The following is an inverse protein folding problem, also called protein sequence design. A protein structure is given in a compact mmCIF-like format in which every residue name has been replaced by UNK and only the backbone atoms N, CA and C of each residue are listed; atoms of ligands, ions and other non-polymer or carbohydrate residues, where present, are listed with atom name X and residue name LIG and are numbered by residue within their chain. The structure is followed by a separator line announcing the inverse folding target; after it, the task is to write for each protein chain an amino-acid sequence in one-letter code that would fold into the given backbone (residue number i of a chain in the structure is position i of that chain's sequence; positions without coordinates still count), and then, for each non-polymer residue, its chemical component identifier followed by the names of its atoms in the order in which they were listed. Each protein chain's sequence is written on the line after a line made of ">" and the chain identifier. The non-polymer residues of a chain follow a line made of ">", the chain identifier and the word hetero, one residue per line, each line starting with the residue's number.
data_IF_275783714701
#
_entry.id   IF_275783714701
#
_cell.length_a   1.000
_cell.length_b   1.000
_cell.length_c   1.000
_cell.angle_alpha   90.00
_cell.angle_beta   90.00
_cell.angle_gamma   90.00
#
_symmetry.space_group_name_H-M   'P 1'
#
loop_
_entity.id
_entity.type
_entity.pdbx_description
1 polymer ?
#
# COMPACT_ATOMS: atom_id res chain seq x y z
N UNK A 1 8.71 -27.35 6.13
CA UNK A 1 8.48 -27.40 4.69
C UNK A 1 8.69 -26.41 4.06
N UNK A 2 9.17 -26.84 2.32
CA UNK A 2 9.94 -26.06 2.08
C UNK A 2 9.23 -25.00 1.32
N UNK A 3 9.69 -23.49 1.33
CA UNK A 3 9.01 -22.20 0.72
C UNK A 3 9.57 -21.95 -0.26
N UNK A 4 9.25 -22.17 -1.72
CA UNK A 4 10.76 -21.87 -2.93
C UNK A 4 11.04 -20.67 -2.74
N UNK A 5 11.92 -20.83 -3.12
CA UNK A 5 13.02 -19.80 -3.23
C UNK A 5 12.49 -18.41 -3.97
N UNK A 6 11.78 -18.58 -4.82
CA UNK A 6 11.46 -17.88 -5.63
C UNK A 6 9.90 -16.57 -5.01
N UNK A 7 9.36 -17.47 -3.84
CA UNK A 7 8.50 -16.69 -3.17
C UNK A 7 8.75 -15.38 -2.16
N UNK A 8 10.34 -15.80 -1.73
CA UNK A 8 11.28 -15.04 -0.79
C UNK A 8 11.58 -13.61 -2.20
N UNK A 9 11.85 -13.29 -3.49
CA UNK A 9 12.44 -13.63 -4.41
C UNK A 9 11.19 -12.20 -4.93
N UNK A 10 9.76 -12.68 -5.03
CA UNK A 10 8.47 -11.90 -5.54
C UNK A 10 8.19 -11.03 -4.14
N UNK A 11 8.24 -11.30 -3.12
CA UNK A 11 8.23 -10.61 -1.74
C UNK A 11 8.80 -9.56 -1.39
N UNK A 12 9.99 -9.98 -1.85
CA UNK A 12 11.10 -8.83 -1.80
C UNK A 12 11.26 -7.99 -2.98
N UNK A 13 10.71 -7.94 -4.19
CA UNK A 13 10.44 -7.02 -4.85
C UNK A 13 8.90 -6.09 -4.93
N UNK A 14 7.78 -7.08 -4.21
CA UNK A 14 6.73 -6.24 -4.20
C UNK A 14 6.94 -4.98 -2.86
N UNK A 15 7.66 -5.59 -2.08
CA UNK A 15 8.00 -4.63 -0.69
C UNK A 15 8.97 -3.29 -1.63
N UNK A 16 9.59 -3.80 -2.88
CA UNK A 16 10.29 -2.41 -3.05
C UNK A 16 9.29 -1.24 -4.04
N UNK A 17 8.85 -1.93 -4.97
CA UNK A 17 7.55 -1.59 -5.38
C UNK A 17 6.75 -0.62 -4.75
N UNK A 18 6.24 -1.12 -2.95
CA UNK A 18 5.19 -0.98 -2.29
C UNK A 18 6.02 0.41 -1.79
N UNK A 19 7.25 0.71 -1.30
CA UNK A 19 8.16 1.46 -0.53
C UNK A 19 8.14 2.79 -1.74
N UNK A 20 8.40 2.33 -2.91
CA UNK A 20 8.79 3.62 -4.05
C UNK A 20 7.28 4.08 -4.27
N UNK A 21 6.51 3.59 -4.14
CA UNK A 21 4.91 3.89 -4.18
C UNK A 21 4.42 4.95 -3.15
N UNK A 22 4.67 4.33 -1.90
CA UNK A 22 4.58 5.50 -0.05
C UNK A 22 5.60 6.66 -0.49
N UNK A 23 6.66 6.50 -1.21
CA UNK A 23 7.80 7.47 -1.51
C UNK A 23 7.16 8.45 -1.97
N UNK A 24 6.43 8.52 -3.49
CA UNK A 24 5.39 9.00 -4.66
C UNK A 24 5.01 9.74 -3.83
N UNK A 25 4.10 8.91 -3.31
CA UNK A 25 2.42 9.07 -2.74
C UNK A 25 2.77 10.23 -1.60
N UNK A 26 3.71 10.53 -1.00
CA UNK A 26 4.33 11.55 -0.19
C UNK A 26 4.16 12.94 -0.44
N UNK A 27 5.33 12.42 -1.32
CA UNK A 27 5.86 13.66 -2.11
C UNK A 27 4.86 14.32 -2.68
N UNK A 28 3.58 13.68 -3.10
CA UNK A 28 2.67 13.75 -4.41
C UNK A 28 1.56 14.78 -3.16
N UNK A 29 1.33 14.49 -2.34
CA UNK A 29 0.79 15.01 -1.63
C UNK A 29 1.01 16.13 -0.60
N UNK A 30 2.10 16.20 -0.55
CA UNK A 30 3.17 17.60 0.13
C UNK A 30 2.87 18.59 -0.97
N UNK A 31 3.27 18.32 -2.28
CA UNK A 31 3.17 19.21 -3.34
C UNK A 31 1.97 20.05 -3.11
N UNK A 32 0.48 19.26 -3.06
CA UNK A 32 -0.62 19.94 -3.52
C UNK A 32 -0.89 19.99 -2.23
N UNK A 33 -0.57 19.71 -0.76
CA UNK A 33 -0.93 20.71 0.69
C UNK A 33 -0.28 22.26 0.12
N UNK A 34 0.85 22.06 -0.40
CA UNK A 34 1.96 23.40 -0.32
C UNK A 34 1.24 24.34 -1.31
N UNK A 35 0.77 24.06 -2.53
CA UNK A 35 0.73 24.95 -3.69
C UNK A 35 -0.65 25.20 -3.79
N UNK A 36 -1.11 26.61 -3.41
CA UNK A 36 -2.65 26.30 -3.48
C UNK A 36 -3.23 26.74 -4.78
N UNK A 37 -2.58 26.91 -6.19
CA UNK A 37 -2.55 26.71 -7.03
C UNK A 37 -3.21 25.71 -7.56
N UNK A 38 -3.10 24.04 -6.78
CA UNK A 38 -3.42 23.02 -6.57
C UNK A 38 -4.71 22.66 -6.36
N UNK A 39 -5.19 23.35 -5.89
CA UNK A 39 -6.58 23.24 -5.03
C UNK A 39 -7.88 23.32 -6.11
N UNK A 40 -7.40 22.65 -7.25
CA UNK A 40 -8.86 22.56 -8.18
C UNK A 40 -9.55 20.92 -7.86
N UNK A 41 -10.80 21.31 -8.37
CA UNK A 41 -11.60 19.66 -7.97
C UNK A 41 -10.46 18.09 -8.51
N UNK A 42 -10.05 18.34 -9.67
CA UNK A 42 -9.52 17.19 -9.92
C UNK A 42 -8.25 16.90 -9.36
N UNK A 43 -7.79 17.84 -8.54
CA UNK A 43 -5.92 17.60 -7.74
C UNK A 43 -6.35 17.48 -6.67
N UNK A 44 -7.90 17.63 -6.00
CA UNK A 44 -8.38 16.94 -4.99
C UNK A 44 -8.51 15.52 -5.16
N UNK A 45 -9.29 15.03 -6.03
CA UNK A 45 -9.26 13.83 -6.46
C UNK A 45 -7.85 13.07 -6.52
N UNK A 46 -7.18 13.62 -7.17
CA UNK A 46 -5.41 13.06 -6.85
C UNK A 46 -5.08 12.64 -5.63
N UNK A 47 -5.16 13.73 -4.63
CA UNK A 47 -5.28 13.71 -3.52
C UNK A 47 -5.71 12.67 -2.54
N UNK A 48 -6.97 12.22 -3.12
CA UNK A 48 -7.46 11.19 -2.70
C UNK A 48 -6.74 10.12 -2.92
N UNK A 49 -6.84 9.68 -4.02
CA UNK A 49 -6.05 8.69 -4.31
C UNK A 49 -4.48 8.67 -3.98
N UNK A 50 -3.86 9.55 -3.91
CA UNK A 50 -2.75 9.34 -2.72
C UNK A 50 -2.88 9.36 -1.71
N UNK A 51 -3.94 9.40 -1.18
CA UNK A 51 -4.21 9.19 0.47
C UNK A 51 -4.75 7.51 0.55
N UNK A 52 -5.45 7.18 -0.59
CA UNK A 52 -6.00 5.81 -0.87
C UNK A 52 -4.49 4.85 -0.67
N UNK A 53 -3.62 5.34 -1.45
CA UNK A 53 -2.26 4.79 -1.73
C UNK A 53 -1.29 4.53 -0.84
N UNK A 54 -1.33 5.51 0.18
CA UNK A 54 -0.36 5.29 1.54
C UNK A 54 -1.58 4.47 2.23
N UNK A 55 -2.64 4.54 2.80
CA UNK A 55 -3.40 3.56 3.40
C UNK A 55 -2.63 2.20 3.14
N UNK A 56 -3.28 1.85 1.46
CA UNK A 56 -2.77 0.71 1.07
C UNK A 56 -1.39 0.14 1.12
N UNK A 57 -0.60 1.18 0.49
CA UNK A 57 0.87 1.06 0.92
C UNK A 57 1.03 0.48 2.21
N UNK A 58 0.61 1.18 3.63
CA UNK A 58 1.11 0.60 4.58
C UNK A 58 0.72 -0.67 5.54
N UNK A 59 -0.69 -0.88 4.87
CA UNK A 59 -1.46 -2.14 5.40
C UNK A 59 -0.76 -3.09 4.46
N UNK A 60 -0.14 -3.06 3.07
CA UNK A 60 0.43 -3.90 2.57
C UNK A 60 2.29 -4.48 2.93
N UNK A 61 2.95 -2.99 3.21
CA UNK A 61 4.21 -3.15 3.83
C UNK A 61 3.95 -4.05 5.31
N UNK A 62 2.81 -3.51 5.98
CA UNK A 62 2.72 -4.45 7.38
C UNK A 62 2.42 -6.24 7.23
N UNK A 63 1.49 -6.21 5.71
CA UNK A 63 1.69 -7.48 5.52
C UNK A 63 2.76 -8.69 5.10
N UNK A 64 3.59 -7.77 4.24
CA UNK A 64 5.22 -8.42 3.68
C UNK A 64 5.94 -8.41 5.21
N UNK A 65 6.00 -7.79 5.58
CA UNK A 65 7.21 -7.81 7.18
C UNK A 65 6.31 -8.70 7.85
N UNK A 66 5.44 -8.72 8.41
CA UNK A 66 4.60 -10.65 9.09
C UNK A 66 4.88 -11.66 8.60
N UNK A 67 4.81 -11.83 6.75
CA UNK A 67 5.09 -12.94 6.02
C UNK A 67 6.42 -13.27 5.93
N UNK A 68 7.41 -12.18 5.57
CA UNK A 68 9.17 -12.44 5.82
C UNK A 68 9.32 -12.85 6.97
N UNK A 69 8.61 -12.67 8.52
CA UNK A 69 8.59 -12.77 9.63
C UNK A 69 8.66 -14.05 9.48
N UNK A 70 7.54 -14.88 9.37
CA UNK A 70 7.39 -16.31 9.19
C UNK A 70 8.01 -17.10 8.30
N UNK A 71 8.64 -16.61 7.29
CA UNK A 71 9.35 -17.18 6.16
C UNK A 71 10.76 -18.00 6.62
N UNK A 72 11.30 -16.35 7.29
CA UNK A 72 12.42 -16.35 7.99
C UNK A 72 12.32 -17.41 9.17
N UNK A 73 11.21 -17.39 9.95
CA UNK A 73 11.40 -18.38 11.31
C UNK A 73 11.12 -19.36 10.90
N UNK A 74 10.80 -19.58 9.77
CA UNK A 74 9.72 -21.44 8.95
C UNK A 74 8.67 -21.04 10.40
N UNK A 75 8.20 -20.40 10.80
CA UNK A 75 7.03 -20.20 11.72
C UNK A 75 5.39 -19.90 11.25
N UNK A 76 4.86 -20.50 11.49
CA UNK A 76 3.11 -20.87 10.99
C UNK A 76 2.34 -19.38 12.25
N UNK A 77 2.66 -18.52 12.22
CA UNK A 77 2.05 -17.82 13.26
C UNK A 77 0.75 -17.16 12.84
N UNK A 78 -0.03 -17.28 13.15
CA UNK A 78 -1.55 -16.66 12.52
C UNK A 78 -1.12 -15.11 12.83
N UNK A 79 -1.90 -14.57 11.64
CA UNK A 79 -1.93 -13.02 11.62
C UNK A 79 -2.87 -12.49 12.51
N UNK A 80 -2.99 -11.89 13.49
CA UNK A 80 -4.04 -11.20 14.56
C UNK A 80 -5.01 -10.23 13.63
N UNK A 81 -4.16 -9.62 12.70
CA UNK A 81 -4.58 -8.67 11.94
C UNK A 81 -5.26 -8.97 10.57
N UNK A 82 -4.83 -10.47 10.45
CA UNK A 82 -5.47 -10.84 9.04
C UNK A 82 -6.77 -10.32 8.37
N UNK A 83 -8.01 -10.69 9.12
CA UNK A 83 -9.54 -10.06 8.40
C UNK A 83 -9.58 -8.38 8.72
N UNK A 84 -8.82 -7.84 9.68
CA UNK A 84 -8.60 -6.46 9.60
C UNK A 84 -7.66 -5.95 8.16
N UNK A 85 -6.97 -6.24 8.01
CA UNK A 85 -5.50 -6.00 6.68
C UNK A 85 -6.22 -6.72 5.26
N UNK A 86 -7.12 -7.89 5.55
CA UNK A 86 -8.19 -7.93 3.80
C UNK A 86 -9.09 -7.05 3.98
N UNK A 87 -9.90 -6.65 4.81
CA UNK A 87 -11.03 -5.27 4.80
C UNK A 87 -10.18 -3.95 4.55
N UNK A 88 -9.19 -3.34 5.07
CA UNK A 88 -8.42 -2.37 4.57
C UNK A 88 -7.60 -2.37 3.47
N UNK A 89 -7.62 -3.66 2.63
CA UNK A 89 -6.90 -4.04 1.65
C UNK A 89 -7.65 -3.50 0.31
N UNK A 90 -9.22 -4.25 0.38
CA UNK A 90 -10.53 -4.29 -0.18
C UNK A 90 -10.87 -2.29 -0.38
N UNK A 91 -11.06 -1.90 0.59
CA UNK A 91 -11.93 -0.55 1.19
C UNK A 91 -10.65 0.06 0.88
N UNK A 92 -9.35 0.16 0.58
CA UNK A 92 -8.36 1.32 -0.35
C UNK A 92 -8.07 1.10 -1.43
N UNK A 93 -8.36 -0.33 -1.84
CA UNK A 93 -8.56 -0.83 -3.72
C UNK A 93 -9.73 -0.24 -4.35
N UNK A 94 -10.71 -0.11 -3.46
CA UNK A 94 -11.94 0.23 -3.85
C UNK A 94 -12.25 1.71 -4.11
N UNK A 95 -11.67 2.84 -3.24
CA UNK A 95 -11.52 4.01 -3.29
C UNK A 95 -10.40 4.54 -3.95
N UNK A 96 -9.44 3.61 -4.19
CA UNK A 96 -8.71 3.96 -5.55
C UNK A 96 -8.97 3.81 -7.01
N UNK A 97 -9.47 2.71 -6.91
CA UNK A 97 -10.26 3.07 -8.56
C UNK A 97 -11.62 4.12 -8.77
N UNK A 98 -12.08 3.79 -7.86
CA UNK A 98 -13.50 5.04 -7.93
C UNK A 98 -13.27 6.09 -8.25
N UNK A 99 -11.89 6.86 -7.56
CA UNK A 99 -10.88 8.17 -7.63
C UNK A 99 -10.34 7.95 -8.78
N UNK A 100 -9.95 7.19 -9.42
CA UNK A 100 -9.41 7.38 -10.90
C UNK A 100 -10.74 7.29 -12.31
N UNK A 101 -11.94 6.72 -11.56
CA UNK A 101 -12.58 6.89 -12.54
C UNK A 101 -13.86 8.00 -12.69
N UNK A 102 -13.45 9.00 -11.42
CA UNK A 102 -14.13 10.20 -11.70
C UNK A 102 -12.90 11.12 -11.58
N UNK A 103 -11.71 11.24 -11.73
CA UNK A 103 -10.89 11.84 -12.93
C UNK A 103 -10.58 12.27 -14.22
#
# INVERSE_FOLDING_TARGET
>A
MNIPSWYILLDSISMICVIAAFILATIFLFIIVREKTCHTVPMMLIANSCLAELIFASNLTGMAAFALGNDIKQSLDQDSLCIFRGYMTCVAYNLQNYSYLLQ
#
